data_IF_663255219836
#
_entry.id   IF_663255219836
#
_cell.length_a   1.000
_cell.length_b   1.000
_cell.length_c   1.000
_cell.angle_alpha   90.00
_cell.angle_beta   90.00
_cell.angle_gamma   90.00
#
_symmetry.space_group_name_H-M   'P 1'
#
loop_
_entity.id
_entity.type
_entity.pdbx_description
1 polymer ?
#
# COMPACT_ATOMS: atom_id res chain seq x y z
N UNK A 1 10.75 26.30 44.99
CA UNK A 1 10.57 25.16 44.63
C UNK A 1 11.04 24.40 43.36
N UNK A 2 12.39 23.48 43.28
CA UNK A 2 12.38 23.18 41.95
C UNK A 2 11.99 21.81 41.76
N UNK A 3 11.55 21.98 40.40
CA UNK A 3 10.69 20.97 39.86
C UNK A 3 11.58 20.67 38.89
N UNK A 4 11.69 19.20 39.87
CA UNK A 4 12.47 17.64 39.17
C UNK A 4 11.99 17.05 38.75
N UNK A 5 11.97 17.57 37.12
CA UNK A 5 11.91 16.47 36.00
C UNK A 5 11.78 14.99 36.00
N UNK A 6 10.75 14.48 36.06
CA UNK A 6 11.09 12.60 36.19
C UNK A 6 11.11 12.62 34.36
N UNK A 7 12.53 11.88 34.46
CA UNK A 7 12.98 11.26 32.76
C UNK A 7 11.83 10.29 33.21
N UNK A 8 12.04 9.68 31.72
CA UNK A 8 10.86 8.73 31.34
C UNK A 8 11.70 7.70 31.24
N UNK A 9 11.10 6.49 32.27
CA UNK A 9 11.77 5.51 32.49
C UNK A 9 11.55 4.59 31.11
N UNK A 10 13.08 4.10 30.75
CA UNK A 10 12.92 3.41 29.25
C UNK A 10 12.71 1.86 29.82
N UNK A 11 11.61 1.82 28.77
CA UNK A 11 10.87 -0.18 29.59
C UNK A 11 12.51 -1.19 28.89
N UNK A 12 12.12 -1.81 29.71
CA UNK A 12 13.33 -2.96 29.82
C UNK A 12 13.30 -3.97 28.34
N UNK A 13 14.63 -4.30 27.64
CA UNK A 13 14.94 -4.43 26.40
C UNK A 13 14.15 -6.12 26.06
N UNK A 14 13.17 -6.14 25.52
CA UNK A 14 12.45 -7.24 25.30
C UNK A 14 13.37 -8.74 24.53
N UNK A 15 13.15 -9.64 25.41
CA UNK A 15 13.84 -11.42 24.92
C UNK A 15 13.55 -11.07 23.70
N UNK A 16 12.28 -11.14 23.01
CA UNK A 16 11.89 -11.87 21.34
C UNK A 16 11.29 -10.52 20.99
N UNK A 17 11.38 -10.10 19.81
CA UNK A 17 10.04 -9.14 19.09
C UNK A 17 10.33 -9.49 17.93
N UNK A 18 9.01 -9.19 17.27
CA UNK A 18 8.94 -9.60 15.84
C UNK A 18 8.97 -7.99 15.05
N UNK A 19 9.95 -8.10 14.09
CA UNK A 19 10.41 -7.13 13.67
C UNK A 19 9.64 -6.75 12.22
N UNK A 20 9.19 -7.50 11.37
CA UNK A 20 8.21 -7.49 10.44
C UNK A 20 8.11 -8.69 10.28
N UNK A 21 6.79 -8.52 9.57
CA UNK A 21 5.62 -9.35 8.61
C UNK A 21 5.55 -9.33 6.82
N UNK A 22 5.72 -9.84 6.37
CA UNK A 22 5.66 -9.36 4.76
C UNK A 22 4.55 -9.08 4.12
N UNK A 23 3.44 -9.66 4.80
CA UNK A 23 1.64 -9.41 4.96
C UNK A 23 1.04 -9.83 5.66
N UNK A 24 -0.07 -8.90 6.40
CA UNK A 24 -1.31 -9.41 7.30
C UNK A 24 -2.19 -9.63 6.72
N UNK A 25 -2.41 -9.39 5.29
CA UNK A 25 -3.80 -10.29 4.42
C UNK A 25 -3.16 -11.06 3.37
N UNK A 26 -3.76 -12.11 3.48
CA UNK A 26 -2.78 -13.27 2.60
C UNK A 26 -3.90 -14.33 2.00
N UNK A 27 -3.39 -14.42 0.64
CA UNK A 27 -4.44 -15.66 -0.14
C UNK A 27 -4.22 -17.00 0.63
N UNK A 28 -4.70 -18.20 0.57
CA UNK A 28 -4.43 -19.23 0.37
C UNK A 28 -3.15 -19.94 -0.07
N UNK A 29 -2.29 -20.83 0.78
CA UNK A 29 -1.41 -21.05 -0.13
C UNK A 29 0.08 -20.21 -0.02
N UNK A 30 -0.68 -19.05 0.06
CA UNK A 30 0.29 -17.83 0.01
C UNK A 30 1.56 -17.88 1.22
N UNK A 31 3.14 -17.12 0.55
CA UNK A 31 3.78 -17.49 1.52
C UNK A 31 3.98 -15.87 2.60
N UNK A 32 4.13 -16.17 3.44
CA UNK A 32 4.40 -14.81 4.56
C UNK A 32 5.77 -15.28 5.53
N UNK A 33 7.33 -13.94 5.00
CA UNK A 33 8.27 -13.88 5.65
C UNK A 33 8.33 -13.24 7.28
N UNK A 34 8.63 -13.60 7.96
CA UNK A 34 8.62 -12.65 9.42
C UNK A 34 10.04 -13.09 9.48
N UNK A 35 10.37 -11.61 10.19
CA UNK A 35 11.56 -11.15 10.55
C UNK A 35 11.50 -10.70 11.93
N UNK A 36 12.64 -11.29 12.92
CA UNK A 36 12.40 -11.73 14.51
C UNK A 36 13.76 -11.01 14.86
N UNK A 37 13.97 -10.37 15.87
CA UNK A 37 14.85 -10.27 17.02
C UNK A 37 14.71 -11.50 17.96
N UNK A 38 15.88 -11.53 18.45
CA UNK A 38 15.75 -12.44 20.00
C UNK A 38 17.48 -11.97 20.42
N UNK A 39 16.92 -11.34 21.62
CA UNK A 39 18.24 -10.77 22.92
C UNK A 39 18.52 -11.58 24.20
N UNK A 40 19.55 -11.58 24.29
CA UNK A 40 20.00 -12.09 25.69
C UNK A 40 20.05 -10.90 26.38
N UNK A 41 18.90 -11.15 27.63
CA UNK A 41 19.31 -9.97 28.73
C UNK A 41 19.57 -10.26 29.65
N UNK A 42 20.22 -11.39 30.03
CA UNK A 42 20.99 -12.15 31.35
C UNK A 42 22.33 -11.94 31.15
N UNK A 43 23.03 -12.13 32.05
CA UNK A 43 24.62 -11.86 32.55
C UNK A 43 26.01 -13.15 32.12
N UNK A 44 24.82 -13.68 30.95
CA UNK A 44 26.13 -14.79 30.52
C UNK A 44 25.60 -15.27 29.19
N UNK A 45 26.48 -16.12 28.80
CA UNK A 45 26.38 -16.23 27.07
C UNK A 45 25.81 -18.19 27.05
N UNK A 46 24.14 -18.39 26.57
CA UNK A 46 23.47 -19.02 26.84
C UNK A 46 23.12 -19.11 25.16
N UNK A 47 22.48 -20.58 24.88
CA UNK A 47 21.81 -21.25 23.56
C UNK A 47 20.77 -20.79 24.09
N UNK A 48 19.97 -19.90 23.37
CA UNK A 48 18.59 -19.81 23.36
C UNK A 48 17.76 -20.98 22.46
N UNK A 49 16.96 -21.36 23.00
CA UNK A 49 15.59 -22.56 21.90
C UNK A 49 14.55 -21.18 21.67
N UNK A 50 14.51 -21.07 19.78
CA UNK A 50 13.74 -20.71 19.45
C UNK A 50 12.80 -21.76 18.45
N UNK A 51 11.21 -21.24 18.57
CA UNK A 51 10.15 -22.60 18.23
C UNK A 51 9.17 -21.39 17.42
N UNK A 52 8.90 -21.63 16.40
CA UNK A 52 7.71 -20.61 15.41
C UNK A 52 6.89 -21.92 14.79
N UNK A 53 5.62 -21.35 15.79
CA UNK A 53 4.49 -21.90 15.26
C UNK A 53 2.99 -20.75 15.06
N UNK A 54 1.80 -21.44 14.99
CA UNK A 54 0.68 -20.86 15.46
C UNK A 54 -0.01 -21.51 14.17
N UNK A 55 -1.03 -20.99 13.69
CA UNK A 55 -1.96 -21.29 12.54
C UNK A 55 -1.06 -21.64 10.87
N UNK A 56 -0.25 -20.73 10.78
CA UNK A 56 0.44 -21.02 9.77
C UNK A 56 1.16 -22.02 9.29
N UNK A 57 1.38 -22.80 8.30
CA UNK A 57 2.25 -23.93 7.99
C UNK A 57 4.02 -23.29 7.80
N UNK A 58 4.66 -23.82 8.94
CA UNK A 58 6.35 -23.53 8.81
C UNK A 58 7.13 -24.38 8.05
N UNK A 59 8.05 -23.13 6.82
CA UNK A 59 8.68 -24.46 5.91
C UNK A 59 10.28 -24.19 5.97
N UNK A 60 10.46 -22.74 6.52
CA UNK A 60 12.06 -22.63 7.12
C UNK A 60 12.32 -21.39 8.15
N UNK A 61 13.39 -22.32 8.87
CA UNK A 61 13.41 -21.07 10.14
C UNK A 61 12.54 -21.79 11.11
N UNK A 62 11.85 -22.82 10.96
CA UNK A 62 10.87 -22.94 12.31
C UNK A 62 11.99 -23.14 13.96
N UNK A 63 12.94 -24.01 13.87
CA UNK A 63 13.27 -23.92 14.80
C UNK A 63 14.75 -23.89 14.68
N UNK A 64 15.06 -22.82 15.40
CA UNK A 64 16.43 -22.30 15.63
C UNK A 64 17.70 -22.19 17.04
N UNK A 65 18.45 -22.63 17.09
CA UNK A 65 19.63 -22.37 18.61
C UNK A 65 20.39 -21.62 18.50
N UNK A 66 20.13 -20.55 18.35
CA UNK A 66 21.32 -19.68 19.00
C UNK A 66 21.72 -19.78 19.86
N UNK A 67 23.65 -19.39 19.66
CA UNK A 67 24.14 -19.08 21.06
C UNK A 67 24.46 -17.89 21.11
N UNK A 68 23.85 -17.30 22.52
CA UNK A 68 24.09 -15.58 22.77
C UNK A 68 24.80 -15.17 23.44
N UNK A 69 25.62 -14.29 23.79
CA UNK A 69 26.76 -13.39 24.54
C UNK A 69 25.62 -12.67 25.50
N UNK A 70 25.80 -12.38 26.91
CA UNK A 70 25.22 -11.56 27.42
C UNK A 70 25.27 -10.05 26.75
N UNK A 71 23.63 -9.37 26.90
CA UNK A 71 23.57 -8.30 25.99
C UNK A 71 23.40 -8.26 24.67
N UNK A 72 23.07 -9.43 23.97
CA UNK A 72 23.84 -9.84 22.20
C UNK A 72 22.46 -9.99 21.89
N UNK A 73 22.01 -9.44 21.05
CA UNK A 73 20.72 -9.93 19.92
C UNK A 73 21.19 -10.01 18.70
N UNK A 74 20.56 -11.37 17.80
CA UNK A 74 20.53 -11.87 16.90
C UNK A 74 19.15 -11.66 15.88
N UNK A 75 19.15 -11.42 15.30
CA UNK A 75 17.72 -11.38 13.98
C UNK A 75 18.11 -12.64 12.56
N UNK A 76 16.58 -13.20 12.98
CA UNK A 76 16.74 -14.50 12.37
C UNK A 76 14.87 -14.67 11.31
N UNK A 77 15.50 -15.06 10.27
CA UNK A 77 13.91 -15.05 9.21
C UNK A 77 13.43 -16.14 8.89
N UNK A 78 11.88 -16.34 9.22
CA UNK A 78 11.65 -17.80 9.01
C UNK A 78 10.38 -17.47 7.54
N UNK A 79 10.18 -18.55 7.19
CA UNK A 79 8.90 -18.59 5.95
C UNK A 79 7.88 -19.39 6.37
N UNK A 80 6.69 -18.59 6.32
CA UNK A 80 5.56 -19.67 6.57
C UNK A 80 4.43 -19.44 5.75
N UNK A 81 3.25 -20.50 5.18
CA UNK A 81 2.68 -20.59 4.26
C UNK A 81 1.08 -20.79 4.93
N UNK A 82 0.05 -19.67 4.62
CA UNK A 82 -1.23 -19.55 5.01
C UNK A 82 -2.01 -20.90 4.72
N UNK A 83 -2.59 -21.62 5.44
CA UNK A 83 -3.44 -22.30 5.27
C UNK A 83 -4.96 -22.52 4.23
N UNK A 84 -5.23 -23.62 3.81
CA UNK A 84 -6.20 -22.89 2.81
C UNK A 84 -7.60 -22.29 3.66
N UNK A 85 -8.52 -21.78 2.62
CA UNK A 85 -9.63 -21.09 3.22
C UNK A 85 -10.59 -21.00 2.31
N UNK A 86 -11.79 -21.21 3.08
CA UNK A 86 -12.79 -22.09 1.88
C UNK A 86 -13.18 -20.74 1.08
N UNK A 87 -14.30 -20.02 -0.28
CA UNK A 87 -14.64 -19.46 -0.59
C UNK A 87 -15.17 -18.42 -0.21
N UNK A 88 -15.21 -16.91 0.44
CA UNK A 88 -15.79 -15.98 1.23
C UNK A 88 -15.59 -16.06 2.39
N UNK A 89 -14.94 -16.78 3.05
CA UNK A 89 -14.20 -16.86 4.07
C UNK A 89 -12.98 -16.23 4.87
N UNK A 90 -13.09 -15.41 5.95
CA UNK A 90 -11.71 -14.71 6.22
C UNK A 90 -11.40 -15.30 7.87
N UNK A 91 -10.11 -15.75 7.80
CA UNK A 91 -9.78 -16.69 8.96
C UNK A 91 -8.54 -15.75 9.48
N UNK A 92 -8.35 -15.20 10.94
CA UNK A 92 -7.45 -14.78 11.63
C UNK A 92 -6.77 -16.14 12.30
N UNK A 93 -5.44 -15.91 12.07
CA UNK A 93 -4.48 -16.39 13.06
C UNK A 93 -3.23 -16.22 13.06
N UNK A 94 -2.48 -16.42 14.31
CA UNK A 94 -1.64 -16.12 14.97
C UNK A 94 -0.36 -16.40 14.19
N UNK A 95 0.90 -16.09 14.22
CA UNK A 95 1.89 -15.92 14.24
C UNK A 95 2.49 -15.93 15.40
N UNK A 96 3.25 -17.50 16.26
CA UNK A 96 3.74 -17.22 17.62
C UNK A 96 5.36 -17.27 17.61
N UNK A 97 6.09 -17.03 18.22
CA UNK A 97 7.37 -17.11 18.21
C UNK A 97 7.72 -16.97 19.85
N UNK A 98 8.23 -18.00 20.35
CA UNK A 98 8.28 -19.00 21.57
C UNK A 98 10.06 -19.02 21.96
N UNK A 99 10.61 -18.35 22.53
CA UNK A 99 11.96 -18.70 23.38
C UNK A 99 11.93 -18.63 24.34
N UNK A 100 12.94 -19.67 24.57
CA UNK A 100 13.67 -20.44 26.04
C UNK A 100 14.85 -19.77 25.85
N UNK A 101 15.12 -19.17 26.87
CA UNK A 101 16.47 -18.48 26.87
C UNK A 101 16.66 -18.36 29.26
N UNK A 102 17.91 -18.42 29.23
CA UNK A 102 17.93 -18.04 30.66
C UNK A 102 17.06 -18.92 31.60
N UNK A 103 16.35 -19.40 31.24
CA UNK A 103 15.63 -20.62 31.99
C UNK A 103 14.03 -20.32 31.59
N UNK A 104 13.67 -18.88 31.39
CA UNK A 104 12.48 -18.79 30.92
C UNK A 104 12.14 -18.33 29.53
N UNK A 105 10.65 -18.22 29.22
CA UNK A 105 10.17 -18.91 28.18
C UNK A 105 9.26 -16.86 27.80
N UNK A 106 9.60 -16.60 26.63
CA UNK A 106 8.60 -15.88 26.11
C UNK A 106 8.41 -15.58 24.58
N UNK A 107 7.33 -15.19 24.95
CA UNK A 107 6.27 -15.11 23.50
C UNK A 107 6.21 -13.80 22.15
N UNK A 108 6.36 -13.75 21.31
CA UNK A 108 6.00 -12.87 20.30
C UNK A 108 4.65 -13.57 19.64
N UNK A 109 3.65 -12.35 19.64
CA UNK A 109 2.86 -12.98 18.69
C UNK A 109 2.46 -11.72 17.30
N UNK A 110 1.69 -12.40 16.38
CA UNK A 110 1.22 -11.53 14.95
C UNK A 110 0.38 -11.84 14.72
N UNK A 111 -0.87 -11.08 14.71
CA UNK A 111 -2.10 -11.85 13.77
C UNK A 111 -1.49 -11.45 11.88
N UNK A 112 -2.48 -12.54 11.26
CA UNK A 112 -2.21 -12.46 9.92
C UNK A 112 -3.97 -13.36 9.79
N UNK A 113 -4.49 -12.30 8.58
CA UNK A 113 -5.32 -12.71 7.85
C UNK A 113 -5.44 -13.37 6.70
N UNK A 114 -6.24 -14.40 6.49
CA UNK A 114 -6.45 -15.36 5.39
C UNK A 114 -7.51 -15.09 4.65
N UNK A 115 -7.85 -14.83 3.48
CA UNK A 115 -9.13 -14.68 2.99
C UNK A 115 -9.07 -15.43 1.60
N UNK A 116 -10.52 -16.38 1.82
CA UNK A 116 -10.08 -16.95 1.01
C UNK A 116 -10.67 -16.38 -0.30
N UNK A 117 -10.95 -17.46 -1.40
CA UNK A 117 -11.34 -16.94 -2.76
C UNK A 117 -12.67 -16.18 -2.84
N UNK A 118 -12.67 -15.30 -3.36
CA UNK A 118 -13.92 -14.11 -3.56
C UNK A 118 -14.39 -13.66 -1.70
N UNK A 119 -12.82 -13.46 -0.61
CA UNK A 119 -13.67 -12.47 0.41
C UNK A 119 -12.81 -11.30 -0.15
N UNK A 120 -13.77 -10.22 1.06
CA UNK A 120 -12.95 -9.26 0.53
C UNK A 120 -12.04 -8.74 1.77
N UNK A 121 -11.11 -8.73 0.90
CA UNK A 121 -9.60 -8.00 2.18
C UNK A 121 -8.89 -6.66 2.15
N UNK A 122 -9.00 -6.34 3.32
CA UNK A 122 -8.51 -4.96 3.18
C UNK A 122 -6.73 -5.51 2.92
N UNK A 123 -6.62 -5.36 1.54
CA UNK A 123 -5.59 -5.17 1.31
C UNK A 123 -4.80 -6.23 -0.23
N UNK A 124 -6.07 -6.74 -0.35
CA UNK A 124 -6.02 -7.71 -1.50
C UNK A 124 -6.31 -7.35 -2.75
N UNK A 125 -5.54 -6.78 -3.53
CA UNK A 125 -4.92 -6.09 -4.68
C UNK A 125 -4.85 -4.54 -4.65
N UNK A 126 -5.01 -4.62 -4.03
CA UNK A 126 -4.45 -2.88 -3.56
C UNK A 126 -3.16 -2.62 -3.35
N UNK A 127 -2.33 -2.07 -4.11
CA UNK A 127 -0.83 -1.68 -4.12
C UNK A 127 -0.72 -0.12 -2.56
N UNK A 128 -0.08 -0.68 -1.53
CA UNK A 128 -0.43 -0.09 -0.67
C UNK A 128 0.12 1.49 -0.30
N UNK A 129 0.73 1.76 -1.16
CA UNK A 129 1.16 2.87 -1.36
C UNK A 129 1.05 3.88 -2.31
N UNK A 130 -0.12 3.56 -3.44
CA UNK A 130 -0.48 3.72 -4.81
C UNK A 130 -1.93 4.12 -5.28
N UNK A 131 -2.11 4.49 -6.30
CA UNK A 131 -3.30 4.35 -7.37
C UNK A 131 -3.54 3.16 -7.25
N UNK A 132 -5.16 2.62 -7.49
CA UNK A 132 -5.21 1.43 -7.89
C UNK A 132 -4.89 1.22 -8.99
N UNK A 133 -5.27 2.24 -10.19
CA UNK A 133 -5.36 2.09 -11.59
C UNK A 133 -5.48 3.37 -12.31
N UNK A 134 -5.49 3.86 -13.62
CA UNK A 134 -5.88 4.72 -14.50
C UNK A 134 -6.80 4.49 -15.36
N UNK A 135 -7.98 4.83 -15.43
CA UNK A 135 -8.61 4.79 -16.42
C UNK A 135 -9.58 5.87 -17.18
N UNK A 136 -10.47 5.91 -18.45
CA UNK A 136 -10.41 6.96 -19.58
C UNK A 136 -10.99 6.76 -20.37
N UNK A 137 -11.59 7.95 -20.82
CA UNK A 137 -12.21 7.80 -22.33
C UNK A 137 -11.36 8.68 -23.23
N UNK A 138 -11.41 8.03 -24.48
CA UNK A 138 -10.79 9.35 -25.77
C UNK A 138 -11.86 9.65 -26.67
N UNK A 139 -12.35 11.27 -27.11
CA UNK A 139 -13.10 10.99 -27.93
C UNK A 139 -13.03 12.16 -28.80
N UNK A 140 -13.55 12.36 -29.94
CA UNK A 140 -13.02 13.83 -30.60
C UNK A 140 -13.78 14.80 -30.24
N UNK A 141 -13.85 16.35 -30.40
CA UNK A 141 -14.56 17.31 -30.76
C UNK A 141 -15.99 17.41 -30.54
N UNK A 142 -16.50 16.73 -31.44
CA UNK A 142 -17.69 16.00 -31.69
C UNK A 142 -18.92 15.16 -31.08
N UNK A 143 -17.73 14.20 -29.93
CA UNK A 143 -17.90 13.26 -29.26
C UNK A 143 -17.71 11.66 -29.24
N UNK A 144 -17.54 11.82 -30.42
CA UNK A 144 -17.65 10.55 -31.00
C UNK A 144 -15.83 9.82 -30.53
N UNK A 145 -16.26 8.44 -30.12
CA UNK A 145 -14.86 7.71 -29.93
C UNK A 145 -14.09 7.38 -30.32
N UNK A 146 -12.85 7.77 -30.25
CA UNK A 146 -11.07 7.58 -30.97
C UNK A 146 -10.74 6.11 -30.61
N UNK A 147 -11.00 5.09 -31.21
CA UNK A 147 -9.98 3.93 -30.85
C UNK A 147 -8.64 3.70 -31.60
N UNK A 148 -7.46 3.10 -31.01
CA UNK A 148 -5.94 3.18 -31.26
C UNK A 148 -5.44 4.29 -31.13
N UNK A 149 -5.55 4.43 -30.24
CA UNK A 149 -4.71 5.74 -29.87
C UNK A 149 -3.46 5.34 -28.85
N UNK A 150 -2.19 5.90 -28.64
CA UNK A 150 -1.44 5.68 -28.31
C UNK A 150 -1.44 6.50 -27.06
N UNK A 151 -1.64 6.02 -25.51
CA UNK A 151 -1.06 6.75 -24.35
C UNK A 151 -0.07 6.46 -24.16
N UNK A 152 0.51 7.28 -23.19
CA UNK A 152 1.48 7.19 -22.17
C UNK A 152 0.70 8.09 -21.01
N UNK A 153 1.22 7.20 -20.09
CA UNK A 153 0.85 7.79 -18.31
C UNK A 153 2.30 7.48 -17.37
N UNK A 154 1.97 9.13 -16.76
CA UNK A 154 3.60 9.54 -15.99
C UNK A 154 2.94 9.62 -14.72
N UNK A 155 3.06 8.86 -13.86
CA UNK A 155 3.21 9.15 -12.77
C UNK A 155 4.23 10.50 -11.64
N UNK A 156 3.35 10.82 -10.60
CA UNK A 156 4.28 11.72 -9.90
C UNK A 156 5.80 10.83 -9.33
N UNK A 157 6.13 10.09 -9.57
CA UNK A 157 7.57 9.16 -9.32
C UNK A 157 8.22 9.22 -10.46
N UNK A 158 7.48 9.71 -11.34
CA UNK A 158 8.35 9.55 -12.77
C UNK A 158 7.60 7.98 -13.48
N UNK A 159 7.37 7.48 -13.07
CA UNK A 159 7.16 6.05 -13.53
C UNK A 159 6.60 6.37 -14.94
N UNK A 160 7.05 5.66 -16.03
CA UNK A 160 5.66 5.52 -17.54
C UNK A 160 5.26 4.33 -17.41
N UNK A 161 3.76 4.17 -18.18
CA UNK A 161 2.99 3.10 -18.08
C UNK A 161 2.40 3.33 -19.65
N UNK A 162 2.03 2.35 -20.60
CA UNK A 162 1.83 2.56 -22.19
C UNK A 162 0.62 1.33 -22.35
N UNK A 163 -0.08 2.42 -22.88
CA UNK A 163 -1.46 1.21 -23.38
C UNK A 163 -2.15 2.18 -24.68
N UNK A 164 -2.81 1.34 -24.75
CA UNK A 164 -3.52 1.91 -26.67
C UNK A 164 -5.19 1.80 -25.81
N UNK A 165 -5.98 3.00 -26.35
CA UNK A 165 -7.25 3.13 -26.38
C UNK A 165 -7.77 1.83 -27.38
N UNK A 166 -9.22 1.01 -26.80
CA UNK A 166 -9.84 0.27 -27.30
C UNK A 166 -10.44 0.68 -28.34
N UNK A 167 -11.56 0.22 -29.68
CA UNK A 167 -12.44 0.68 -30.69
C UNK A 167 -13.48 1.43 -29.46
N UNK A 168 -14.02 1.35 -28.71
CA UNK A 168 -14.95 2.33 -28.05
C UNK A 168 -14.26 3.68 -27.43
N UNK A 169 -12.74 3.69 -27.65
CA UNK A 169 -12.19 4.89 -27.24
C UNK A 169 -11.62 4.39 -25.92
N UNK A 170 -12.10 3.80 -24.80
CA UNK A 170 -11.51 2.79 -23.67
C UNK A 170 -10.25 2.91 -23.46
N UNK A 171 -9.90 3.27 -22.44
CA UNK A 171 -8.23 2.45 -22.14
C UNK A 171 -8.52 2.33 -20.11
N UNK A 172 -7.66 1.52 -19.98
CA UNK A 172 -6.98 1.30 -18.71
C UNK A 172 -5.65 0.70 -18.19
N UNK A 173 -5.33 1.24 -17.00
CA UNK A 173 -4.03 0.37 -16.63
C UNK A 173 -4.17 0.44 -15.00
N UNK A 174 -3.77 -0.92 -14.68
CA UNK A 174 -4.16 -1.15 -13.36
C UNK A 174 -2.63 -1.40 -12.69
N UNK A 175 -2.28 -0.93 -11.55
CA UNK A 175 -0.79 -1.00 -10.82
C UNK A 175 -1.21 -2.48 -10.04
N UNK A 176 0.34 -3.05 -10.04
CA UNK A 176 0.63 -4.51 -9.76
C UNK A 176 1.95 -4.65 -8.99
N UNK A 177 2.14 -5.82 -8.68
CA UNK A 177 3.29 -6.14 -7.98
C UNK A 177 3.98 -5.64 -8.50
N UNK A 178 5.33 -5.06 -8.32
CA UNK A 178 6.65 -4.73 -8.83
C UNK A 178 6.10 -3.20 -10.14
N UNK A 179 4.97 -3.43 -10.40
CA UNK A 179 4.47 -1.64 -11.12
C UNK A 179 3.42 -0.67 -10.24
N UNK A 180 3.69 -0.36 -9.29
CA UNK A 180 2.71 0.63 -8.54
C UNK A 180 2.88 1.83 -9.14
N UNK A 181 1.54 2.45 -9.34
CA UNK A 181 1.20 3.85 -9.73
C UNK A 181 1.49 5.14 -8.50
N UNK A 182 2.43 5.43 -8.11
CA UNK A 182 2.35 7.01 -7.04
C UNK A 182 1.31 7.54 -6.95
N UNK A 183 0.79 7.80 -5.75
CA UNK A 183 -0.58 9.04 -5.51
C UNK A 183 0.55 10.47 -5.61
N UNK A 184 -0.51 11.01 -6.52
CA UNK A 184 -0.50 12.67 -6.93
C UNK A 184 -0.73 13.24 -7.91
N UNK A 185 0.03 13.88 -8.89
CA UNK A 185 -0.39 14.50 -10.19
C UNK A 185 0.14 13.24 -10.81
N UNK A 186 -1.32 12.86 -12.11
CA UNK A 186 -1.04 11.62 -13.08
C UNK A 186 -0.97 12.36 -14.48
N UNK A 187 -0.12 12.42 -15.39
CA UNK A 187 -0.64 12.86 -16.46
C UNK A 187 -0.60 12.14 -17.63
N UNK A 188 -1.57 12.00 -18.41
CA UNK A 188 -1.75 11.27 -19.41
C UNK A 188 -1.79 12.11 -20.72
N UNK A 189 -0.98 11.57 -21.67
CA UNK A 189 -0.19 12.08 -22.80
C UNK A 189 -0.98 11.03 -24.11
N UNK A 190 -1.74 11.43 -25.35
CA UNK A 190 -2.38 10.89 -26.01
C UNK A 190 -2.11 11.06 -27.23
N UNK A 191 -1.92 10.30 -28.51
CA UNK A 191 -1.12 10.60 -29.78
C UNK A 191 -1.70 9.40 -30.71
N UNK A 192 -2.38 9.85 -31.76
CA UNK A 192 -2.80 9.22 -32.97
C UNK A 192 -2.87 9.82 -33.95
N UNK A 193 -2.09 9.50 -35.42
CA UNK A 193 -2.43 9.76 -36.63
C UNK A 193 -3.51 10.61 -37.08
N UNK A 194 -3.29 11.86 -37.64
CA UNK A 194 -4.34 12.82 -38.22
C UNK A 194 -5.04 13.68 -36.79
N UNK A 195 -4.78 13.41 -35.55
CA UNK A 195 -4.92 14.00 -33.94
C UNK A 195 -3.77 15.13 -34.11
N UNK A 196 -4.23 16.27 -33.38
CA UNK A 196 -3.04 16.89 -32.94
C UNK A 196 -2.93 15.91 -30.97
N UNK A 197 -1.95 15.94 -30.80
CA UNK A 197 -1.32 15.41 -29.37
C UNK A 197 -2.17 16.32 -28.24
N UNK A 198 -2.23 15.41 -27.43
CA UNK A 198 -3.43 15.56 -26.23
C UNK A 198 -2.83 15.12 -25.12
N UNK A 199 -2.85 16.04 -24.39
CA UNK A 199 -2.06 15.95 -22.73
C UNK A 199 -3.43 16.63 -21.54
N UNK A 200 -3.73 15.35 -20.68
CA UNK A 200 -4.49 16.37 -19.44
C UNK A 200 -3.80 15.62 -17.71
N UNK A 201 -3.43 16.48 -17.13
CA UNK A 201 -3.19 15.85 -15.57
C UNK A 201 -4.17 15.48 -14.84
N UNK A 202 -4.20 14.45 -13.62
CA UNK A 202 -5.39 14.57 -12.74
C UNK A 202 -4.77 14.11 -12.05
N UNK A 203 -5.59 14.12 -10.68
CA UNK A 203 -5.20 14.25 -9.49
C UNK A 203 -5.53 12.95 -8.72
N UNK A 204 -4.32 11.50 -8.59
CA UNK A 204 -4.38 10.67 -8.42
C UNK A 204 -4.49 10.28 -6.60
N UNK A 205 -5.43 9.64 -6.13
CA UNK A 205 -5.14 9.41 -4.50
C UNK A 205 -4.75 8.21 -4.21
N UNK A 206 -4.02 7.71 -3.20
CA UNK A 206 -3.81 6.66 -2.73
C UNK A 206 -5.19 5.06 -2.53
N UNK A 207 -5.25 4.05 -3.31
CA UNK A 207 -5.88 3.41 -3.13
C UNK A 207 -6.98 3.41 -4.22
N UNK A 208 -7.29 4.30 -4.43
CA UNK A 208 -8.69 5.32 -5.40
C UNK A 208 -8.04 4.49 -6.99
N UNK A 209 -8.77 4.65 -7.91
CA UNK A 209 -8.78 4.36 -9.79
C UNK A 209 -9.01 6.14 -9.89
N UNK A 210 -8.08 6.45 -10.60
CA UNK A 210 -8.29 7.66 -11.13
C UNK A 210 -8.69 7.68 -12.46
N UNK A 211 -10.16 8.55 -12.98
CA UNK A 211 -10.48 8.39 -14.23
C UNK A 211 -10.08 9.84 -15.29
N UNK A 212 -10.04 9.24 -16.21
CA UNK A 212 -9.58 10.81 -17.34
C UNK A 212 -10.36 11.04 -18.13
N UNK A 213 -11.19 12.34 -18.75
CA UNK A 213 -11.04 12.84 -20.39
C UNK A 213 -10.32 12.87 -20.80
N UNK A 214 -10.50 12.24 -22.06
CA UNK A 214 -9.41 13.66 -22.97
C UNK A 214 -10.18 13.90 -24.76
N UNK A 215 -10.03 14.79 -25.23
CA UNK A 215 -10.52 15.26 -26.56
C UNK A 215 -9.27 15.56 -27.30
N UNK A 216 -9.66 14.86 -28.54
CA UNK A 216 -8.52 14.88 -29.53
C UNK A 216 -9.38 16.04 -30.20
N UNK A 217 -8.52 16.87 -30.84
CA UNK A 217 -8.83 17.74 -32.24
C UNK A 217 -7.92 16.90 -33.62
N UNK A 218 -8.92 16.41 -34.59
CA UNK A 218 -7.97 16.28 -35.84
C UNK A 218 -7.27 17.53 -36.45
N UNK A 219 -6.36 17.33 -36.99
CA UNK A 219 -5.31 18.28 -38.02
C UNK A 219 -6.34 18.00 -39.56
N UNK A 220 -6.40 18.94 -39.62
CA UNK A 220 -7.06 19.27 -40.74
C UNK A 220 -6.16 18.82 -42.03
N UNK A 221 -6.46 18.06 -42.93
CA UNK A 221 -5.80 17.79 -44.16
C UNK A 221 -6.35 18.43 -45.05
N UNK A 222 -5.59 19.30 -45.95
CA UNK A 222 -5.17 20.20 -46.44
C UNK A 222 -6.11 19.45 -47.53
N UNK A 223 -7.33 20.13 -47.80
CA UNK A 223 -8.32 19.29 -48.99
C UNK A 223 -7.06 19.43 -50.56
N UNK A 224 -7.04 18.16 -51.06
CA UNK A 224 -6.52 18.10 -52.14
C UNK A 224 -6.90 18.66 -53.32
N UNK A 225 -6.66 20.40 -53.15
CA UNK A 225 -7.49 20.85 -54.86
C UNK A 225 -6.84 20.24 -55.55
N UNK A 226 -7.43 19.35 -56.69
CA UNK A 226 -7.14 19.04 -57.79
C UNK A 226 -7.09 20.16 -58.70
N UNK A 227 -6.23 21.11 -58.69
CA UNK A 227 -5.94 21.54 -60.00
C UNK A 227 -4.76 21.49 -60.93
N UNK A 228 -4.77 20.64 -61.81
CA UNK A 228 -3.88 20.53 -63.01
C UNK A 228 -3.82 21.21 -63.56
N UNK A 229 -2.36 22.19 -63.12
CA UNK A 229 -1.54 23.01 -64.35
C UNK A 229 -1.46 22.08 -65.49
N UNK A 230 -1.37 23.01 -66.54
CA UNK A 230 -1.13 22.31 -67.95
C UNK A 230 0.00 22.95 -68.24
N UNK A 231 1.17 21.94 -68.46
CA UNK A 231 2.44 22.88 -68.57
C UNK A 231 2.49 23.18 -70.10
N UNK A 232 3.16 24.76 -69.76
CA UNK A 232 3.34 25.07 -71.01
C UNK A 232 5.16 25.72 -71.25
N UNK A 233 5.85 25.52 -71.79
CA UNK A 233 7.18 25.55 -71.82
C UNK A 233 7.91 27.23 -72.23
N UNK A 234 8.66 27.63 -71.09
CA UNK A 234 9.99 28.16 -71.65
C UNK A 234 10.20 28.98 -72.63
N UNK A 235 11.27 30.10 -72.60
CA UNK A 235 12.81 29.94 -71.88
C UNK A 235 13.26 31.60 -71.61
N UNK A 236 14.15 31.68 -71.41
CA UNK A 236 15.17 32.27 -70.61
C UNK A 236 15.77 33.57 -70.28
N UNK A 237 15.98 33.86 -69.02
CA UNK A 237 17.23 35.22 -69.00
C UNK A 237 16.53 36.24 -67.04
N UNK A 238 17.22 36.44 -66.62
CA UNK A 238 18.78 36.43 -66.27
C UNK A 238 19.21 37.04 -64.91
N UNK A 239 20.50 37.22 -64.59
CA UNK A 239 21.11 37.08 -63.46
C UNK A 239 20.95 38.29 -62.88
N UNK A 240 20.97 38.31 -61.19
CA UNK A 240 20.68 39.78 -60.50
C UNK A 240 21.15 39.32 -59.07
N UNK A 241 22.13 39.45 -58.73
CA UNK A 241 22.48 39.91 -57.53
C UNK A 241 21.89 40.15 -56.57
N UNK A 242 21.53 40.10 -55.26
CA UNK A 242 21.20 41.01 -53.90
C UNK A 242 20.56 40.59 -52.75
N UNK A 243 22.01 40.10 -52.27
CA UNK A 243 22.63 39.84 -50.55
C UNK A 243 21.28 41.34 -50.06
N UNK A 244 21.14 41.11 -48.74
CA UNK A 244 21.39 41.54 -47.74
C UNK A 244 21.10 39.98 -46.42
N UNK A 245 22.05 39.61 -45.13
CA UNK A 245 22.27 39.06 -44.27
C UNK A 245 22.05 40.33 -43.63
N UNK A 246 21.17 39.74 -42.89
CA UNK A 246 20.46 40.52 -41.05
C UNK A 246 20.42 38.83 -39.78
N UNK A 247 21.31 38.78 -39.16
CA UNK A 247 21.64 38.12 -37.80
C UNK A 247 20.53 38.29 -37.08
N UNK A 248 19.96 37.48 -36.01
CA UNK A 248 18.81 37.11 -34.63
C UNK A 248 18.74 38.48 -34.11
N UNK A 249 18.01 38.95 -33.35
CA UNK A 249 17.90 39.65 -32.21
C UNK A 249 18.03 38.62 -30.70
N UNK A 250 19.39 38.55 -29.93
CA UNK A 250 19.86 37.85 -28.61
C UNK A 250 18.92 39.27 -27.55
N UNK A 251 18.29 38.86 -26.61
CA UNK A 251 18.49 39.08 -25.09
C UNK A 251 17.84 40.60 -24.56
N UNK A 252 17.00 40.96 -23.68
CA UNK A 252 17.16 41.47 -22.96
C UNK A 252 16.41 41.18 -21.23
N UNK A 253 17.48 40.59 -20.55
CA UNK A 253 17.11 40.59 -19.19
C UNK A 253 16.71 42.16 -18.75
N UNK A 254 15.01 42.19 -17.46
CA UNK A 254 14.81 43.04 -16.85
C UNK A 254 15.16 42.62 -15.21
N UNK A 255 15.80 43.41 -14.57
CA UNK A 255 16.00 43.63 -12.88
C UNK A 255 16.09 45.43 -12.92
N UNK A 256 14.82 45.37 -12.19
CA UNK A 256 15.36 46.00 -10.84
C UNK A 256 14.10 46.06 -10.57
N UNK A 257 13.84 45.73 -9.49
CA UNK A 257 13.81 46.87 -8.27
C UNK A 257 12.50 48.40 -7.74
N UNK A 258 11.64 47.76 -7.08
CA UNK A 258 10.74 48.89 -6.65
C UNK A 258 10.01 48.23 -5.75
N UNK A 259 10.42 48.74 -4.31
CA UNK A 259 9.66 49.45 -3.53
C UNK A 259 8.15 48.63 -2.52
N UNK A 260 8.38 48.28 -1.69
CA UNK A 260 7.23 48.39 -0.20
C UNK A 260 6.88 47.21 0.29
N UNK A 261 7.50 46.55 1.04
CA UNK A 261 6.59 45.71 2.02
C UNK A 261 7.02 44.88 3.02
N UNK A 262 7.85 45.52 3.87
CA UNK A 262 8.53 45.10 4.69
C UNK A 262 7.56 45.64 6.34
N UNK A 263 6.82 44.58 6.62
CA UNK A 263 6.39 44.41 7.97
C UNK A 263 5.23 43.41 7.95
N UNK A 264 5.58 42.30 8.50
CA UNK A 264 3.96 41.50 8.55
C UNK A 264 4.72 40.61 8.94
N UNK A 265 5.99 39.91 9.39
CA UNK A 265 6.35 38.68 10.80
C UNK A 265 5.76 38.95 11.76
N UNK A 266 5.24 38.21 12.40
CA UNK A 266 4.47 38.36 13.92
C UNK A 266 2.78 38.05 13.57
N UNK A 267 2.23 36.77 13.34
CA UNK A 267 0.91 36.69 13.71
C UNK A 267 0.83 35.05 13.25
N UNK A 268 1.24 34.12 13.73
CA UNK A 268 0.95 32.62 13.53
C UNK A 268 1.34 31.38 14.53
N UNK A 269 1.29 32.15 15.71
CA UNK A 269 2.47 31.18 16.76
C UNK A 269 1.14 31.13 17.53
N UNK A 270 -0.24 30.86 17.94
CA UNK A 270 -1.36 30.06 18.72
C UNK A 270 -2.32 29.82 18.64
N UNK A 271 -2.51 28.57 18.32
CA UNK A 271 -3.28 27.76 18.35
C UNK A 271 -3.38 26.12 18.83
N UNK A 272 -3.19 26.08 20.10
CA UNK A 272 -2.58 24.54 20.87
C UNK A 272 -3.13 24.22 21.58
N UNK A 273 -4.47 25.05 22.03
CA UNK A 273 -4.69 24.69 23.99
C UNK A 273 -6.51 25.28 23.87
N UNK A 274 -7.09 23.98 23.17
CA UNK A 274 -8.63 23.40 23.50
C UNK A 274 -8.79 22.63 22.86
N UNK A 275 -8.05 21.10 23.49
CA UNK A 275 -8.55 19.98 22.90
C UNK A 275 -8.41 18.52 23.63
N UNK A 276 -8.25 19.00 24.97
CA UNK A 276 -8.07 18.17 26.06
C UNK A 276 -8.92 18.33 27.37
N UNK A 277 -10.41 18.74 27.27
CA UNK A 277 -11.05 18.90 28.31
C UNK A 277 -12.23 17.41 28.65
N UNK A 278 -12.64 16.89 27.10
CA UNK A 278 -13.58 16.58 27.34
C UNK A 278 -13.20 14.84 27.30
N UNK A 279 -12.21 14.01 27.69
CA UNK A 279 -12.24 12.83 28.27
C UNK A 279 -12.21 12.57 29.65
N UNK A 280 -11.41 13.14 30.48
CA UNK A 280 -11.90 12.98 31.46
C UNK A 280 -13.03 13.04 32.47
N UNK A 281 -13.90 13.40 32.16
CA UNK A 281 -15.56 13.34 32.79
C UNK A 281 -16.13 12.03 32.01
N UNK A 282 -15.70 11.45 31.11
CA UNK A 282 -16.16 9.98 30.80
C UNK A 282 -15.60 9.09 31.79
N UNK A 283 -14.62 9.31 32.27
CA UNK A 283 -13.45 8.16 32.82
C UNK A 283 -14.21 8.05 34.80
N UNK A 284 -14.25 9.39 35.24
CA UNK A 284 -14.89 9.41 36.32
C UNK A 284 -16.13 8.90 36.95
N UNK A 285 -17.08 9.29 35.54
CA UNK A 285 -18.47 8.57 35.98
C UNK A 285 -18.44 7.25 35.94
N UNK A 286 -17.62 6.08 35.34
CA UNK A 286 -17.53 5.16 35.45
C UNK A 286 -17.16 4.46 36.89
N UNK A 287 -16.16 5.33 37.85
CA UNK A 287 -15.82 4.92 38.75
C UNK A 287 -16.80 5.35 40.22
N UNK A 288 -17.73 6.04 40.33
CA UNK A 288 -18.94 6.20 40.60
C UNK A 288 -20.15 5.76 40.84
N UNK A 289 -20.57 4.39 40.04
CA UNK A 289 -21.50 3.51 40.29
C UNK A 289 -21.76 2.66 41.51
N UNK A 290 -22.16 3.10 42.59
CA UNK A 290 -22.58 1.93 43.79
C UNK A 290 -22.58 1.03 43.40
N UNK A 291 -21.74 -0.35 44.49
CA UNK A 291 -22.20 -1.81 43.29
C UNK A 291 -23.20 -2.20 44.58
N UNK A 292 -24.09 -2.84 43.55
CA UNK A 292 -25.66 -3.29 43.61
C UNK A 292 -24.91 -4.83 44.44
N UNK A 293 -25.52 -5.19 45.53
CA UNK A 293 -25.51 -6.30 46.20
C UNK A 293 -25.50 -7.73 45.33
N UNK A 294 -24.80 -8.72 44.78
CA UNK A 294 -25.04 -9.62 44.81
C UNK A 294 -25.29 -10.32 45.39
N UNK A 295 -26.42 -11.19 46.60
CA UNK A 295 -26.77 -12.33 47.30
C UNK A 295 -26.59 -13.74 46.58
N UNK A 296 -25.91 -15.04 47.47
CA UNK A 296 -25.20 -15.69 46.93
C UNK A 296 -26.44 -16.89 47.00
N UNK A 297 -26.70 -17.50 45.71
CA UNK A 297 -27.23 -18.71 45.57
C UNK A 297 -26.44 -19.71 43.90
N UNK A 298 -26.21 -21.01 44.70
CA UNK A 298 -26.45 -22.14 44.82
C UNK A 298 -26.00 -22.71 43.29
N UNK A 299 -25.31 -23.75 42.88
CA UNK A 299 -25.04 -24.50 41.39
C UNK A 299 -26.06 -25.63 41.23
N UNK A 300 -27.37 -24.98 40.44
CA UNK A 300 -28.43 -25.62 39.79
C UNK A 300 -27.63 -26.95 38.56
N UNK A 301 -27.85 -28.24 39.02
CA UNK A 301 -27.74 -29.27 38.38
C UNK A 301 -29.43 -29.54 37.13
N UNK A 302 -29.43 -29.63 35.83
CA UNK A 302 -30.40 -30.47 35.70
C UNK A 302 -30.43 -31.70 35.27
N UNK A 303 -31.51 -32.79 35.89
CA UNK A 303 -31.25 -34.11 35.82
C UNK A 303 -32.80 -34.41 34.19
N UNK A 304 -32.34 -35.18 33.43
CA UNK A 304 -32.81 -36.33 33.26
C UNK A 304 -34.15 -36.00 32.03
N UNK A 305 -34.54 -36.57 31.13
CA UNK A 305 -34.79 -37.88 30.54
C UNK A 305 -34.70 -37.71 29.22
N UNK A 306 -34.85 -38.90 28.35
CA UNK A 306 -33.84 -39.73 28.38
C UNK A 306 -33.92 -40.55 26.70
N UNK A 307 -33.21 -41.92 26.85
CA UNK A 307 -33.48 -43.15 26.13
C UNK A 307 -33.38 -42.52 24.63
N UNK A 308 -32.48 -43.60 23.62
CA UNK A 308 -32.01 -44.37 22.91
C UNK A 308 -30.56 -44.88 22.73
N UNK A 309 -30.30 -46.33 22.41
CA UNK A 309 -29.07 -46.88 21.77
C UNK A 309 -27.63 -46.67 22.31
N UNK A 310 -26.73 -47.38 22.79
CA UNK A 310 -25.61 -47.79 22.63
C UNK A 310 -25.39 -48.47 21.22
N UNK A 311 -24.17 -48.78 20.63
CA UNK A 311 -23.10 -49.91 20.60
C UNK A 311 -21.55 -50.07 21.10
N UNK A 312 -21.58 -50.82 21.87
CA UNK A 312 -20.05 -50.94 22.78
C UNK A 312 -18.77 -51.55 21.43
N UNK A 313 -18.04 -50.98 20.88
CA UNK A 313 -17.38 -51.77 20.28
C UNK A 313 -16.12 -52.19 21.18
N UNK A 314 -15.71 -53.38 21.67
CA UNK A 314 -14.51 -53.89 22.06
C UNK A 314 -13.43 -53.86 21.30
N UNK A 315 -12.65 -53.23 22.06
CA UNK A 315 -11.02 -52.90 22.05
C UNK A 315 -10.31 -54.11 22.05
N UNK A 316 -9.45 -54.87 20.65
CA UNK A 316 -8.26 -56.61 21.49
C UNK A 316 -7.17 -55.64 20.90
N UNK A 317 -5.99 -56.34 21.92
CA UNK A 317 -4.68 -55.60 22.04
C UNK A 317 -3.91 -56.70 20.70
N UNK A 318 -3.31 -56.38 19.70
CA UNK A 318 -2.63 -57.14 19.01
C UNK A 318 -1.35 -57.44 19.72
N UNK A 319 -0.99 -58.54 19.56
CA UNK A 319 0.05 -59.29 20.16
C UNK A 319 1.21 -59.22 19.33
N UNK A 320 2.69 -58.98 19.44
CA UNK A 320 4.26 -58.43 18.71
C UNK A 320 4.45 -60.12 18.32
N UNK A 321 5.37 -59.87 17.03
CA UNK A 321 6.37 -60.94 16.64
C UNK A 321 7.03 -59.75 16.08
#
# INVERSE_FOLDING_TARGET
MLAVSAAPATAAPETVRILSVSAENVKPNETVRVQYRVTNNGSRAETAIVVIGGGLRCTSGCRVEPKLGPGRSQTFDTTLVAPAARPGETTGLNISIGVRLAGQNTYAHKMVYVHGPGASSPGGDKPAAGVSGVSGRVRDADGKAIGGVALTIRDSAGHEYRTTSSPSGQFSVTASAGKTIAAGPITVRAVKDGYRTARTTVRGSAGDAATVRLTLSAVATPAKTSAVPTAEASPPAAAGDGTPEAAPPTLKAVSDEGSGSALFFLLGGLLFAAGLGALALVVMRRRNAPEADVPPTQPLAPAGRGMADAPTVVLRPLKPL
#
